data_IF_516230678677
#
_entry.id   IF_516230678677
#
_cell.length_a   1.000
_cell.length_b   1.000
_cell.length_c   1.000
_cell.angle_alpha   90.00
_cell.angle_beta   90.00
_cell.angle_gamma   90.00
#
_symmetry.space_group_name_H-M   'P 1'
#
loop_
_entity.id
_entity.type
_entity.pdbx_description
1 polymer ?
#
# COMPACT_ATOMS: atom_id res chain seq x y z
N UNK A 1 23.84 24.28 4.98
CA UNK A 1 24.37 22.80 4.53
C UNK A 1 23.78 21.53 4.58
N UNK A 2 22.67 21.24 4.17
CA UNK A 2 22.33 19.59 4.51
C UNK A 2 22.84 18.93 3.72
N UNK A 3 22.73 17.83 3.79
CA UNK A 3 23.68 16.77 2.94
C UNK A 3 22.98 16.04 1.96
N UNK A 4 22.91 16.52 0.74
CA UNK A 4 22.25 15.22 -0.15
C UNK A 4 22.44 14.13 -0.16
N UNK A 5 21.16 13.42 0.68
CA UNK A 5 21.71 11.63 0.32
C UNK A 5 21.59 11.17 -0.98
N UNK A 6 22.89 10.81 -1.64
CA UNK A 6 23.29 10.68 -3.09
C UNK A 6 22.59 9.05 -3.46
N UNK A 7 21.66 8.56 -2.40
CA UNK A 7 21.90 6.44 -2.43
C UNK A 7 20.48 6.41 -3.49
N UNK A 8 19.69 7.15 -3.93
CA UNK A 8 18.46 7.06 -5.13
C UNK A 8 18.28 8.00 -5.85
N UNK A 9 19.02 7.81 -7.08
CA UNK A 9 18.62 9.77 -8.06
C UNK A 9 16.80 9.86 -8.45
N UNK A 10 15.91 8.39 -8.45
CA UNK A 10 14.86 7.83 -8.73
C UNK A 10 13.31 9.16 -7.72
N UNK A 11 14.50 8.64 -6.47
CA UNK A 11 13.22 9.37 -5.58
C UNK A 11 13.44 10.64 -5.65
N UNK A 12 14.76 10.86 -5.76
CA UNK A 12 14.82 12.49 -5.51
C UNK A 12 13.84 13.36 -7.02
N UNK A 13 13.35 12.98 -7.39
CA UNK A 13 12.16 13.37 -8.36
C UNK A 13 11.40 13.62 -7.37
N UNK A 14 10.80 13.56 -6.29
CA UNK A 14 9.69 14.14 -5.42
C UNK A 14 10.17 15.06 -4.22
N UNK A 15 11.17 15.44 -4.62
CA UNK A 15 11.83 16.80 -3.60
C UNK A 15 12.09 18.35 -4.12
N UNK A 16 11.04 18.52 -5.48
CA UNK A 16 11.28 19.83 -6.01
C UNK A 16 9.88 20.17 -5.75
N UNK A 17 9.99 21.54 -4.77
CA UNK A 17 9.18 22.20 -4.55
C UNK A 17 7.37 22.87 -5.70
N UNK A 18 8.57 22.84 -6.81
CA UNK A 18 7.30 22.97 -8.12
C UNK A 18 6.44 21.83 -8.35
N UNK A 19 6.94 20.85 -8.20
CA UNK A 19 6.13 19.86 -8.32
C UNK A 19 5.24 19.60 -6.95
N UNK A 20 5.20 19.89 -6.15
CA UNK A 20 4.27 19.94 -4.78
C UNK A 20 2.84 20.68 -4.83
N UNK A 21 3.49 22.25 -5.39
CA UNK A 21 2.67 23.29 -5.48
C UNK A 21 1.76 23.05 -6.92
N UNK A 22 2.27 21.96 -7.64
CA UNK A 22 1.44 21.45 -8.91
C UNK A 22 0.51 20.25 -8.56
N UNK A 23 0.66 19.59 -8.42
CA UNK A 23 0.04 18.72 -7.29
C UNK A 23 -0.91 19.07 -6.10
N UNK A 24 -0.23 19.71 -5.97
CA UNK A 24 -1.65 20.51 -4.74
C UNK A 24 -2.79 21.33 -5.31
N UNK A 25 -2.37 22.04 -6.31
CA UNK A 25 -3.21 23.00 -6.87
C UNK A 25 -4.39 22.24 -7.93
N UNK A 26 -3.71 20.87 -8.33
CA UNK A 26 -4.47 19.56 -8.94
C UNK A 26 -5.45 19.07 -8.27
N UNK A 27 -5.10 18.73 -6.89
CA UNK A 27 -6.31 18.22 -6.27
C UNK A 27 -7.00 19.45 -5.80
N UNK A 28 -6.56 20.30 -5.73
CA UNK A 28 -7.97 21.47 -5.51
C UNK A 28 -8.86 21.91 -6.61
N UNK A 29 -8.24 21.74 -7.91
CA UNK A 29 -8.83 21.62 -8.99
C UNK A 29 -10.04 20.83 -9.72
N UNK A 30 -8.93 19.46 -9.42
CA UNK A 30 -9.66 18.08 -10.48
C UNK A 30 -10.05 16.92 -9.30
N UNK A 31 -9.75 16.79 -8.08
CA UNK A 31 -9.80 16.55 -7.12
C UNK A 31 -8.69 15.40 -7.18
N UNK A 32 -7.67 15.24 -7.37
CA UNK A 32 -6.50 14.24 -7.70
C UNK A 32 -5.32 14.90 -8.08
N UNK A 33 -4.21 14.68 -8.00
CA UNK A 33 -3.22 14.84 -8.79
C UNK A 33 -2.58 13.97 -9.88
N UNK A 34 -1.75 14.37 -11.15
CA UNK A 34 -1.19 13.33 -11.76
C UNK A 34 -0.24 12.10 -11.12
N UNK A 35 0.44 12.44 -10.01
CA UNK A 35 0.87 11.19 -9.64
C UNK A 35 0.09 10.44 -8.76
N UNK A 36 -1.11 11.09 -8.05
CA UNK A 36 -2.38 9.44 -7.83
C UNK A 36 -2.81 8.81 -8.60
N UNK A 37 -2.71 8.69 -9.87
CA UNK A 37 -2.37 8.24 -10.90
C UNK A 37 -1.78 6.80 -11.08
N UNK A 38 -0.86 7.69 -10.86
CA UNK A 38 0.50 6.49 -11.26
C UNK A 38 0.53 4.80 -10.11
N UNK A 39 -0.19 5.02 -8.80
CA UNK A 39 -0.71 3.57 -8.00
C UNK A 39 -2.12 4.59 -7.48
N UNK A 40 -3.39 4.47 -8.10
CA UNK A 40 -4.56 4.76 -7.57
C UNK A 40 -4.49 3.92 -6.17
N UNK A 41 -4.20 2.37 -6.27
CA UNK A 41 -4.77 1.61 -5.19
C UNK A 41 -4.08 1.97 -3.71
N UNK A 42 -2.82 2.96 -3.92
CA UNK A 42 -2.12 3.36 -2.44
C UNK A 42 -2.76 4.87 -1.99
N UNK A 43 -3.03 5.42 -3.77
CA UNK A 43 -3.85 6.88 -2.94
C UNK A 43 -5.12 6.31 -2.36
N UNK A 44 -5.92 5.54 -2.71
CA UNK A 44 -7.63 5.61 -1.87
C UNK A 44 -6.62 5.03 -0.97
N UNK A 45 -6.13 3.81 -0.59
CA UNK A 45 -5.33 3.23 0.49
C UNK A 45 -5.33 4.49 1.70
N UNK A 46 -4.83 5.58 1.35
CA UNK A 46 -4.35 6.72 2.17
C UNK A 46 -5.77 8.06 2.56
N UNK A 47 -6.00 8.18 1.35
CA UNK A 47 -7.56 9.05 1.04
C UNK A 47 -8.64 8.81 2.15
N UNK A 48 -9.05 6.89 1.85
CA UNK A 48 -10.37 6.88 2.24
C UNK A 48 -10.44 6.94 3.63
N UNK A 49 -9.24 5.96 4.47
CA UNK A 49 -9.58 6.53 5.80
C UNK A 49 -9.05 7.35 6.33
N UNK A 50 -8.56 8.54 5.46
CA UNK A 50 -8.53 9.65 6.65
C UNK A 50 -9.82 10.66 6.43
N UNK A 51 -10.45 10.02 5.45
CA UNK A 51 -12.09 10.73 5.42
C UNK A 51 -13.46 10.05 6.18
N UNK A 52 -13.09 8.81 6.18
CA UNK A 52 -13.53 8.15 7.74
C UNK A 52 -13.47 8.41 9.04
N UNK A 53 -12.37 8.81 8.85
CA UNK A 53 -11.78 9.30 10.46
C UNK A 53 -12.52 10.84 10.48
N UNK A 54 -12.19 11.59 9.74
CA UNK A 54 -12.88 13.07 9.42
C UNK A 54 -14.56 13.14 9.66
N UNK A 55 -14.90 12.14 8.69
CA UNK A 55 -16.06 11.70 8.85
C UNK A 55 -16.64 11.12 10.27
N UNK A 56 -16.29 10.22 10.58
CA UNK A 56 -16.33 10.06 12.44
C UNK A 56 -16.60 11.09 13.46
N UNK A 57 -15.53 11.78 13.22
CA UNK A 57 -14.96 12.74 14.19
C UNK A 57 -16.39 13.93 14.18
N UNK A 58 -16.65 14.23 13.06
CA UNK A 58 -17.76 15.61 12.75
C UNK A 58 -18.71 15.03 12.53
N UNK A 59 -19.42 13.68 12.22
CA UNK A 59 -20.99 13.11 11.80
C UNK A 59 -21.88 13.47 12.99
N UNK A 60 -23.09 14.01 12.85
CA UNK A 60 -24.49 14.45 13.38
C UNK A 60 -25.25 13.47 13.50
N UNK A 61 -24.76 12.55 12.58
CA UNK A 61 -26.01 10.96 12.21
C UNK A 61 -25.98 10.13 12.04
N UNK A 62 -26.63 8.88 11.78
CA UNK A 62 -25.95 7.46 12.27
C UNK A 62 -27.03 6.70 11.30
N UNK A 63 -26.83 5.57 10.81
CA UNK A 63 -28.03 5.06 9.96
C UNK A 63 -29.45 4.32 10.63
N UNK A 64 -30.28 3.93 10.57
CA UNK A 64 -31.17 3.41 11.26
C UNK A 64 -30.71 2.06 11.42
N UNK A 65 -30.52 1.45 12.65
CA UNK A 65 -30.60 -0.15 12.74
C UNK A 65 -31.46 -0.59 13.84
N UNK A 66 -31.74 -1.64 12.93
CA UNK A 66 -32.86 -2.83 13.62
C UNK A 66 -32.23 -4.02 14.74
N UNK A 67 -33.17 -4.31 15.42
CA UNK A 67 -33.02 -5.52 16.39
C UNK A 67 -33.17 -6.67 15.90
N UNK A 68 -32.78 -7.60 16.42
CA UNK A 68 -32.98 -9.02 15.43
C UNK A 68 -34.26 -9.65 15.13
N UNK A 69 -35.36 -9.18 15.84
CA UNK A 69 -36.80 -8.97 15.01
C UNK A 69 -37.03 -7.95 14.02
N UNK A 70 -36.06 -7.36 13.53
CA UNK A 70 -36.48 -6.52 12.17
C UNK A 70 -37.29 -5.75 12.18
N UNK A 71 -37.76 -5.49 13.11
CA UNK A 71 -38.87 -4.96 13.50
C UNK A 71 -38.41 -3.14 14.57
N UNK A 72 -37.93 -3.41 15.24
CA UNK A 72 -37.67 -2.78 16.35
C UNK A 72 -36.46 -2.06 16.01
N UNK A 73 -36.41 -0.85 16.32
CA UNK A 73 -35.23 0.32 15.64
C UNK A 73 -34.53 -0.39 17.17
N UNK A 74 -32.79 0.24 17.01
CA UNK A 74 -32.03 -0.03 18.06
C UNK A 74 -32.17 1.30 19.26
N UNK A 75 -32.16 1.61 20.20
CA UNK A 75 -31.85 2.90 20.99
C UNK A 75 -30.56 3.68 20.45
N UNK A 76 -31.10 4.80 20.60
CA UNK A 76 -30.09 5.81 20.12
C UNK A 76 -28.47 5.59 19.82
N UNK A 77 -28.47 5.77 21.58
CA UNK A 77 -26.84 5.60 22.39
C UNK A 77 -26.59 4.21 21.27
N UNK A 78 -27.38 3.11 21.16
CA UNK A 78 -26.81 1.56 20.63
C UNK A 78 -26.50 1.76 19.31
N UNK A 79 -27.24 2.43 18.58
CA UNK A 79 -27.12 2.83 17.18
C UNK A 79 -25.91 3.89 16.83
N UNK A 80 -25.70 4.32 17.79
CA UNK A 80 -24.47 5.56 17.83
C UNK A 80 -23.19 4.46 17.63
N UNK A 81 -23.32 3.84 18.86
CA UNK A 81 -21.98 2.88 19.39
C UNK A 81 -21.60 1.89 17.77
N UNK A 82 -23.05 1.37 17.34
CA UNK A 82 -22.55 0.25 16.20
C UNK A 82 -21.90 1.24 15.02
N UNK A 83 -22.74 2.13 14.56
CA UNK A 83 -22.36 3.09 13.58
C UNK A 83 -20.67 3.09 13.88
N UNK A 84 -20.20 3.69 15.24
CA UNK A 84 -18.96 4.21 15.61
C UNK A 84 -18.22 2.99 15.28
N UNK A 85 -18.51 1.83 15.95
CA UNK A 85 -17.59 0.27 15.52
C UNK A 85 -17.46 -0.37 14.07
N UNK A 86 -18.54 0.20 13.16
CA UNK A 86 -18.37 0.04 11.78
C UNK A 86 -17.84 0.50 10.84
N UNK A 87 -17.55 2.50 11.29
CA UNK A 87 -16.80 3.38 10.69
C UNK A 87 -14.98 2.70 11.37
N UNK A 88 -15.10 2.28 12.53
CA UNK A 88 -13.82 1.63 13.15
C UNK A 88 -13.34 0.98 12.68
N UNK A 89 -13.77 -0.35 11.86
CA UNK A 89 -13.84 -1.47 11.56
C UNK A 89 -13.02 -1.13 10.23
N UNK A 90 -14.07 -0.30 9.43
CA UNK A 90 -13.50 0.02 7.99
C UNK A 90 -12.35 0.80 8.03
N UNK A 91 -12.10 1.91 8.78
CA UNK A 91 -10.51 2.69 8.92
C UNK A 91 -9.72 1.37 8.88
N UNK A 92 -9.75 1.18 10.21
CA UNK A 92 -9.03 -0.25 10.55
C UNK A 92 -7.93 -1.32 8.84
N UNK A 93 -9.52 -1.42 8.35
CA UNK A 93 -8.84 -2.65 7.50
C UNK A 93 -8.49 -1.79 5.67
N UNK A 94 -9.06 -0.51 6.05
CA UNK A 94 -7.90 0.16 4.50
C UNK A 94 -6.70 0.27 5.43
N UNK A 95 -6.64 0.76 6.58
CA UNK A 95 -4.90 1.13 7.23
C UNK A 95 -4.51 -0.05 6.73
N UNK A 96 -4.68 -1.49 6.92
CA UNK A 96 -4.14 -2.57 7.06
C UNK A 96 -3.46 -2.80 4.89
N UNK A 97 -4.39 -2.17 4.03
CA UNK A 97 -4.06 -2.04 2.76
C UNK A 97 -2.29 -1.55 2.32
N UNK A 98 -2.30 -0.22 3.25
CA UNK A 98 -1.15 0.64 2.94
C UNK A 98 -0.10 -0.43 4.09
N UNK A 99 1.02 -0.47 2.90
CA UNK A 99 2.35 -1.26 3.18
C UNK A 99 3.04 -0.75 4.41
N UNK A 100 2.94 0.38 5.18
CA UNK A 100 3.80 1.22 6.17
C UNK A 100 3.01 1.41 7.28
N UNK A 101 1.47 0.99 6.78
CA UNK A 101 0.22 1.05 8.52
C UNK A 101 -0.33 -0.29 8.42
N UNK A 102 0.30 -1.16 7.70
CA UNK A 102 0.05 -2.28 7.68
C UNK A 102 0.35 -3.13 9.39
N UNK A 103 -0.45 -4.02 9.96
CA UNK A 103 -0.23 -4.31 11.05
C UNK A 103 0.76 -5.91 11.06
N UNK A 104 0.75 -6.40 9.76
CA UNK A 104 1.76 -7.46 9.48
C UNK A 104 2.92 -7.32 9.11
N UNK A 105 3.81 -7.60 9.50
CA UNK A 105 5.15 -7.49 8.86
C UNK A 105 5.65 -8.56 8.91
N UNK A 106 6.53 -8.70 7.46
CA UNK A 106 7.75 -9.49 7.14
C UNK A 106 8.80 -9.55 8.45
N UNK A 107 8.69 -10.63 9.31
CA UNK A 107 10.20 -10.37 10.23
C UNK A 107 11.47 -11.28 9.23
N UNK A 108 11.47 -11.35 8.35
CA UNK A 108 12.88 -11.17 7.62
C UNK A 108 13.06 -9.85 7.23
N UNK A 109 12.27 -8.88 6.55
CA UNK A 109 12.78 -8.02 6.17
C UNK A 109 13.75 -7.38 6.34
N UNK A 110 14.39 -6.97 7.11
CA UNK A 110 15.91 -6.51 7.52
C UNK A 110 16.92 -7.49 6.92
N UNK A 111 16.79 -8.91 7.26
CA UNK A 111 18.05 -9.75 6.44
C UNK A 111 17.67 -9.92 5.18
N UNK A 112 17.29 -10.08 4.63
CA UNK A 112 16.53 -9.78 3.51
C UNK A 112 16.80 -8.60 2.61
N UNK A 113 16.57 -7.29 3.00
CA UNK A 113 17.48 -6.13 2.99
C UNK A 113 18.65 -6.02 3.16
N UNK A 114 19.58 -6.46 4.27
CA UNK A 114 21.02 -6.73 3.79
C UNK A 114 21.92 -7.75 2.92
N UNK A 115 20.61 -8.47 2.47
CA UNK A 115 21.08 -9.94 1.81
C UNK A 115 21.30 -9.29 0.33
N UNK A 116 20.31 -8.74 -0.34
CA UNK A 116 19.67 -7.63 -1.43
C UNK A 116 20.68 -6.51 -1.88
N UNK A 117 20.83 -5.85 -0.67
CA UNK A 117 22.42 -4.72 -0.61
C UNK A 117 23.83 -5.06 -0.89
N UNK A 118 23.94 -6.48 -0.59
CA UNK A 118 24.88 -6.96 -0.39
C UNK A 118 24.96 -7.93 -2.16
N UNK A 119 23.76 -8.54 -2.61
CA UNK A 119 23.21 -8.93 -3.89
C UNK A 119 23.82 -7.71 -4.87
N UNK A 120 23.11 -7.14 -4.96
CA UNK A 120 23.30 -5.66 -5.71
C UNK A 120 24.69 -5.38 -5.93
N UNK A 121 24.99 -5.20 -4.88
CA UNK A 121 26.29 -4.77 -4.59
C UNK A 121 27.73 -5.60 -5.79
N UNK A 122 27.43 -7.12 -5.14
CA UNK A 122 28.01 -7.85 -6.17
C UNK A 122 27.40 -8.15 -7.52
N UNK A 123 26.61 -8.23 -8.06
CA UNK A 123 25.66 -8.76 -9.18
C UNK A 123 24.91 -7.59 -10.05
N UNK A 124 24.67 -6.48 -9.43
CA UNK A 124 23.86 -5.55 -9.70
C UNK A 124 22.50 -5.71 -10.01
N UNK A 125 21.81 -4.53 -10.01
CA UNK A 125 20.16 -4.33 -9.32
C UNK A 125 19.39 -5.36 -10.50
N UNK A 126 19.71 -5.64 -11.77
CA UNK A 126 19.07 -6.56 -12.54
C UNK A 126 20.04 -8.09 -12.63
N UNK A 127 20.83 -8.22 -11.52
CA UNK A 127 22.07 -9.02 -11.90
C UNK A 127 22.75 -9.45 -13.07
N UNK A 128 23.25 -7.85 -13.28
CA UNK A 128 24.11 -7.92 -14.94
C UNK A 128 25.56 -8.56 -14.58
N UNK A 129 26.06 -8.91 -13.14
CA UNK A 129 27.29 -9.67 -13.16
C UNK A 129 26.77 -11.12 -13.07
N UNK A 130 25.56 -11.67 -13.26
CA UNK A 130 25.46 -12.63 -13.68
C UNK A 130 25.06 -13.38 -15.43
N UNK A 131 25.00 -12.43 -15.93
CA UNK A 131 24.56 -12.85 -16.92
C UNK A 131 25.44 -12.94 -18.10
N UNK A 132 25.27 -14.16 -18.95
CA UNK A 132 26.09 -14.63 -20.01
C UNK A 132 26.92 -14.06 -21.09
N UNK A 133 27.88 -14.32 -21.53
CA UNK A 133 28.21 -13.69 -22.59
C UNK A 133 26.86 -13.53 -23.86
N UNK A 134 26.20 -14.76 -24.04
CA UNK A 134 25.14 -15.07 -25.09
C UNK A 134 24.11 -13.87 -24.38
N UNK A 135 23.54 -13.74 -23.24
CA UNK A 135 22.62 -12.60 -22.94
C UNK A 135 22.90 -11.64 -23.24
N UNK A 136 24.26 -10.98 -22.78
CA UNK A 136 24.67 -9.90 -23.16
C UNK A 136 25.17 -9.91 -24.77
N UNK A 137 25.16 -10.14 -25.82
CA UNK A 137 25.10 -10.12 -27.15
C UNK A 137 23.79 -9.91 -27.85
N UNK A 138 22.37 -10.96 -26.91
CA UNK A 138 21.24 -10.71 -27.30
C UNK A 138 20.81 -8.97 -26.33
N UNK A 139 21.19 -8.87 -25.66
CA UNK A 139 20.61 -7.06 -24.66
C UNK A 139 21.08 -6.31 -25.66
N UNK A 140 22.29 -6.32 -26.78
CA UNK A 140 22.68 -5.83 -27.28
C UNK A 140 22.30 -5.46 -28.91
N UNK A 141 22.35 -6.69 -29.15
CA UNK A 141 20.88 -6.82 -30.26
C UNK A 141 19.68 -6.73 -30.27
N UNK A 142 19.17 -6.60 -29.17
CA UNK A 142 17.62 -6.24 -28.78
C UNK A 142 17.50 -5.29 -27.38
N UNK A 143 16.12 -4.55 -27.77
CA UNK A 143 16.34 -3.72 -26.48
C UNK A 143 15.39 -4.80 -24.79
N UNK A 144 16.06 -5.82 -24.83
CA UNK A 144 15.45 -6.66 -23.83
C UNK A 144 16.16 -7.39 -23.43
N UNK A 145 16.51 -6.93 -21.93
CA UNK A 145 17.47 -7.95 -20.86
C UNK A 145 16.73 -8.41 -20.34
N UNK A 146 17.14 -10.00 -20.00
CA UNK A 146 17.12 -10.84 -18.92
C UNK A 146 17.46 -10.62 -17.69
N UNK A 147 16.59 -9.63 -16.59
CA UNK A 147 16.77 -10.39 -15.09
C UNK A 147 16.78 -11.31 -14.07
N UNK A 148 18.09 -11.17 -13.63
CA UNK A 148 18.83 -11.99 -12.63
C UNK A 148 18.25 -11.50 -11.49
N UNK A 149 17.63 -12.89 -10.53
CA UNK A 149 16.77 -12.75 -9.09
C UNK A 149 18.28 -13.86 -8.48
N UNK A 150 18.06 -12.90 -6.86
CA UNK A 150 18.70 -13.74 -5.49
C UNK A 150 18.53 -15.08 -5.16
N UNK A 151 17.55 -15.68 -5.58
CA UNK A 151 17.11 -17.05 -5.79
C UNK A 151 18.09 -17.76 -6.11
N UNK A 152 18.77 -17.80 -7.21
CA UNK A 152 19.34 -17.93 -8.91
C UNK A 152 20.85 -18.21 -7.95
N UNK A 153 21.12 -17.22 -6.82
CA UNK A 153 22.22 -17.47 -6.34
C UNK A 153 22.71 -18.44 -4.76
N UNK A 154 23.09 -19.58 -4.70
CA UNK A 154 22.85 -20.67 -3.72
C UNK A 154 22.86 -20.00 -1.57
N UNK A 155 23.50 -18.68 -2.22
CA UNK A 155 23.84 -17.84 -0.99
C UNK A 155 22.53 -17.32 -0.30
N UNK A 156 22.27 -16.89 -1.33
CA UNK A 156 20.93 -15.82 -0.84
C UNK A 156 19.56 -16.52 -1.29
N UNK A 157 19.41 -18.06 -1.32
CA UNK A 157 18.10 -18.81 -1.98
C UNK A 157 17.38 -18.73 -0.58
N UNK A 158 18.33 -18.98 0.44
CA UNK A 158 17.28 -19.73 1.67
C UNK A 158 16.33 -18.60 2.33
N UNK A 159 17.61 -17.32 2.74
CA UNK A 159 16.56 -15.77 3.46
C UNK A 159 15.52 -15.31 1.60
N UNK A 160 15.58 -15.79 0.06
CA UNK A 160 14.76 -15.01 -0.25
C UNK A 160 13.56 -16.27 -0.44
N UNK A 161 13.45 -17.32 -0.39
CA UNK A 161 13.00 -18.14 -0.24
C UNK A 161 11.62 -17.96 0.96
N UNK A 162 12.02 -17.76 2.65
CA UNK A 162 11.78 -17.55 3.30
C UNK A 162 11.01 -16.02 3.65
N UNK A 163 11.78 -15.25 3.17
CA UNK A 163 10.81 -13.53 2.77
C UNK A 163 9.55 -14.17 1.72
N UNK A 164 9.97 -14.56 0.64
CA UNK A 164 8.78 -14.49 -0.35
C UNK A 164 7.49 -14.87 0.78
N UNK A 165 7.91 -16.48 1.07
CA UNK A 165 6.68 -17.29 1.71
C UNK A 165 5.92 -16.72 2.58
N UNK A 166 6.81 -15.97 3.78
CA UNK A 166 6.19 -14.96 4.33
C UNK A 166 5.21 -13.65 3.85
N UNK A 167 6.10 -13.08 3.20
CA UNK A 167 5.37 -12.09 2.03
C UNK A 167 4.22 -12.12 1.49
N UNK A 168 4.13 -13.76 0.69
CA UNK A 168 2.77 -14.06 0.03
C UNK A 168 2.19 -14.34 1.15
N UNK A 169 1.91 -14.41 2.74
CA UNK A 169 0.69 -14.68 3.88
C UNK A 169 0.31 -13.59 4.05
N UNK A 170 1.05 -12.13 3.96
CA UNK A 170 0.74 -11.08 4.59
C UNK A 170 -0.31 -10.49 3.22
N UNK A 171 0.27 -10.69 1.69
CA UNK A 171 -0.95 -10.81 0.62
C UNK A 171 -1.70 -11.17 0.56
N UNK A 172 -1.82 -12.33 1.23
CA UNK A 172 -3.20 -13.04 0.97
C UNK A 172 -4.11 -12.20 2.32
N UNK A 173 -3.80 -11.79 3.63
CA UNK A 173 -4.23 -11.18 4.63
C UNK A 173 -4.47 -9.92 4.33
N UNK A 174 -3.95 -9.18 3.33
CA UNK A 174 -4.02 -7.69 2.78
C UNK A 174 -5.20 -8.14 2.07
N UNK A 175 -5.20 -9.09 0.78
CA UNK A 175 -6.59 -9.67 -0.02
C UNK A 175 -7.61 -9.60 0.55
N UNK A 176 -7.54 -9.97 1.67
CA UNK A 176 -8.91 -10.92 2.95
C UNK A 176 -9.40 -9.06 3.38
N UNK A 177 -8.78 -8.22 4.19
CA UNK A 177 -9.00 -6.94 4.54
C UNK A 177 -9.65 -6.06 3.13
N UNK A 178 -8.99 -6.37 1.84
CA UNK A 178 -9.19 -5.87 1.33
C UNK A 178 -10.21 -6.01 0.85
N UNK A 179 -11.27 -6.99 0.76
CA UNK A 179 -12.50 -7.42 0.65
C UNK A 179 -13.32 -7.01 1.57
N UNK A 180 -12.90 -7.57 2.90
CA UNK A 180 -13.87 -6.93 3.86
C UNK A 180 -14.11 -5.09 4.18
N UNK A 181 -13.01 -4.71 3.36
CA UNK A 181 -13.17 -3.43 3.35
C UNK A 181 -14.71 -2.73 2.22
N UNK A 182 -14.05 -3.51 0.91
CA UNK A 182 -15.18 -3.06 0.15
C UNK A 182 -16.27 -3.88 0.40
N UNK A 183 -16.87 -4.72 1.08
CA UNK A 183 -18.02 -5.10 1.55
C UNK A 183 -18.60 -4.35 2.29
N UNK A 184 -17.91 -3.73 3.51
CA UNK A 184 -18.16 -2.57 4.38
C UNK A 184 -19.16 -1.30 3.53
N UNK A 185 -18.02 -0.83 2.54
CA UNK A 185 -18.25 -0.04 2.08
C UNK A 185 -19.07 -0.11 0.78
N UNK A 186 -19.85 -1.47 0.19
CA UNK A 186 -20.66 -1.44 -0.45
C UNK A 186 -22.16 -1.45 0.29
N UNK A 187 -21.67 -2.35 1.71
CA UNK A 187 -22.78 -2.29 2.30
C UNK A 187 -23.39 -0.71 2.76
N UNK A 188 -23.06 0.34 3.38
CA UNK A 188 -22.79 1.03 3.96
C UNK A 188 -22.69 2.65 3.05
N UNK A 189 -22.74 2.27 1.49
CA UNK A 189 -22.34 3.45 0.89
C UNK A 189 -23.33 4.44 0.87
N UNK A 190 -24.85 4.38 1.13
CA UNK A 190 -25.63 5.06 0.75
C UNK A 190 -25.93 5.70 2.30
N UNK A 191 -25.20 5.59 3.59
CA UNK A 191 -25.14 5.62 4.83
C UNK A 191 -23.78 6.80 5.33
N UNK A 192 -22.56 6.97 4.63
CA UNK A 192 -21.27 7.45 4.56
C UNK A 192 -21.87 9.13 4.12
N UNK A 193 -23.38 9.26 4.46
CA UNK A 193 -23.46 10.93 4.47
C UNK A 193 -24.08 11.30 5.96
N UNK A 194 -23.99 12.86 6.09
CA UNK A 194 -24.37 13.50 7.19
C UNK A 194 -25.51 14.35 7.25
#
# INVERSE_FOLDING_TARGET
>A
MKKENKKYPMLNILDNKGHRIKHSHQRITKGFADCDTFNIGTYLSQLIPAMLKDFKENKHSYPVFYKEDGETMLPEEESCKKWNEILDRMIFLWNELDNELCSKKNPYEEEFMKAFEKYNETYGFLGEGLMSEEEKKKAENTSSVKVHFMNEVPEYKEIHDKYMKEQKKIEEYQVQCKDEAFDLMKQYFYDLWD
#
